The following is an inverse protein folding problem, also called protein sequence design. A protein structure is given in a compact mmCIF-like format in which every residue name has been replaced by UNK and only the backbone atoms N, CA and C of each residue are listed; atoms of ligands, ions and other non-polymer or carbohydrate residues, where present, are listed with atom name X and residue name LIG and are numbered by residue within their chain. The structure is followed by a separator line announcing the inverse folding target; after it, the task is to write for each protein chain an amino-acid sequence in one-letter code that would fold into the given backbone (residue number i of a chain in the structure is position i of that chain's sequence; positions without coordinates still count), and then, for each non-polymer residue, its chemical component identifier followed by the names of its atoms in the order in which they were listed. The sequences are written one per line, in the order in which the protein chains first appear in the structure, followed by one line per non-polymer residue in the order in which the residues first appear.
data_IF_850181470069
#
_entry.id   IF_850181470069
#
_cell.length_a   1.000
_cell.length_b   1.000
_cell.length_c   1.000
_cell.angle_alpha   90.00
_cell.angle_beta   90.00
_cell.angle_gamma   90.00
#
_symmetry.space_group_name_H-M   'P 1'
#
loop_
_entity.id
_entity.type
_entity.pdbx_description
1 polymer ?
#
# COMPACT_ATOMS: atom_id res chain seq x y z
N UNK A 1 10.72 -33.88 14.20
CA UNK A 1 10.48 -32.48 13.10
C UNK A 1 11.82 -31.97 13.70
N UNK A 2 12.98 -31.47 12.63
CA UNK A 2 13.97 -30.66 13.19
C UNK A 2 13.49 -29.20 13.18
N UNK A 3 13.67 -28.19 14.08
CA UNK A 3 13.17 -27.12 14.07
C UNK A 3 14.21 -26.47 12.70
N UNK A 4 15.25 -26.48 12.67
CA UNK A 4 16.12 -25.78 11.69
C UNK A 4 15.36 -26.14 10.45
N UNK A 5 14.98 -27.46 9.85
CA UNK A 5 14.47 -27.65 8.68
C UNK A 5 12.62 -26.84 8.59
N UNK A 6 12.41 -26.94 9.58
CA UNK A 6 11.07 -26.58 9.78
C UNK A 6 11.33 -24.55 9.66
N UNK A 7 11.74 -24.04 10.02
CA UNK A 7 12.63 -22.54 9.89
C UNK A 7 12.88 -22.60 8.74
N UNK A 8 13.45 -22.90 7.69
CA UNK A 8 13.96 -22.91 6.17
C UNK A 8 13.08 -23.13 5.36
N UNK A 9 12.31 -24.12 5.39
CA UNK A 9 11.11 -24.37 5.10
C UNK A 9 9.64 -23.48 4.75
N UNK A 10 9.88 -22.58 6.22
CA UNK A 10 8.98 -20.97 6.62
C UNK A 10 9.59 -20.00 5.34
N UNK A 11 11.14 -19.79 5.22
CA UNK A 11 11.80 -18.77 5.19
C UNK A 11 11.42 -19.45 3.38
N UNK A 12 11.63 -19.83 2.64
CA UNK A 12 10.98 -20.55 1.67
C UNK A 12 9.83 -19.88 0.87
N UNK A 13 8.62 -20.63 2.17
CA UNK A 13 7.52 -20.25 1.69
C UNK A 13 7.14 -18.58 1.09
N UNK A 14 7.88 -17.60 2.29
CA UNK A 14 7.85 -16.72 2.28
C UNK A 14 8.40 -16.16 0.93
N UNK A 15 9.32 -16.20 0.62
CA UNK A 15 10.06 -15.72 -0.67
C UNK A 15 9.24 -15.94 -1.60
N UNK A 16 8.29 -16.83 -2.21
CA UNK A 16 7.48 -17.64 -3.15
C UNK A 16 6.55 -16.71 -2.64
N UNK A 17 5.54 -16.02 -1.25
CA UNK A 17 4.79 -15.77 -0.93
C UNK A 17 4.84 -13.92 -1.77
N UNK A 18 6.35 -13.92 -1.21
CA UNK A 18 6.77 -12.66 -1.99
C UNK A 18 6.83 -12.41 -3.12
N UNK A 19 7.03 -13.35 -4.01
CA UNK A 19 7.47 -13.69 -5.91
C UNK A 19 5.94 -13.20 -6.55
N UNK A 20 4.77 -13.94 -5.59
CA UNK A 20 3.81 -14.04 -5.94
C UNK A 20 2.57 -13.11 -5.97
N UNK A 21 2.66 -12.29 -4.66
CA UNK A 21 1.96 -11.48 -4.37
C UNK A 21 1.93 -10.18 -4.83
N UNK A 22 3.12 -9.77 -5.68
CA UNK A 22 2.86 -8.71 -6.22
C UNK A 22 1.45 -8.19 -7.05
N UNK A 23 1.02 -6.92 -6.50
CA UNK A 23 0.28 -6.39 -7.33
C UNK A 23 0.00 -4.42 -8.21
N UNK A 24 -0.23 -4.80 -9.21
CA UNK A 24 -0.12 -3.55 -9.55
C UNK A 24 -1.39 -2.72 -9.84
N UNK A 25 -2.73 -3.50 -9.99
CA UNK A 25 -4.31 -2.75 -10.36
C UNK A 25 -4.45 -3.39 -8.97
N UNK A 26 -5.67 -2.31 -8.45
CA UNK A 26 -6.44 -2.12 -7.51
C UNK A 26 -7.07 -3.60 -7.40
N UNK A 27 -7.96 -4.09 -9.14
CA UNK A 27 -9.08 -4.93 -8.69
C UNK A 27 -8.06 -5.81 -8.10
N UNK A 28 -7.23 -6.20 -8.89
CA UNK A 28 -6.40 -7.91 -8.59
C UNK A 28 -6.07 -7.62 -7.21
N UNK A 29 -5.12 -6.69 -6.87
CA UNK A 29 -5.38 -6.60 -5.10
C UNK A 29 -6.06 -6.70 -4.10
N UNK A 30 -7.36 -6.07 -4.17
CA UNK A 30 -8.67 -6.17 -3.68
C UNK A 30 -9.50 -7.50 -3.64
N UNK A 31 -9.34 -8.29 -4.91
CA UNK A 31 -9.70 -9.77 -5.17
C UNK A 31 -9.03 -10.62 -4.76
N UNK A 32 -7.79 -10.40 -4.61
CA UNK A 32 -6.84 -11.34 -3.59
C UNK A 32 -7.10 -11.46 -2.30
N UNK A 33 -7.42 -9.90 -1.77
CA UNK A 33 -7.90 -10.01 -0.24
C UNK A 33 -9.07 -10.60 -0.35
N UNK A 34 -10.08 -10.17 -0.72
CA UNK A 34 -11.39 -11.25 -1.15
C UNK A 34 -11.52 -12.44 -1.12
N UNK A 35 -10.81 -12.89 -1.90
CA UNK A 35 -10.08 -14.29 -1.85
C UNK A 35 -9.47 -14.67 -1.52
N UNK A 36 -8.97 -14.72 -0.83
CA UNK A 36 -7.47 -15.41 0.18
C UNK A 36 -8.02 -15.61 1.79
N UNK A 37 -8.58 -14.19 2.04
CA UNK A 37 -8.97 -13.83 3.23
C UNK A 37 -7.45 -13.89 4.06
N UNK A 38 -6.16 -13.21 3.82
CA UNK A 38 -4.74 -13.46 4.20
C UNK A 38 -4.62 -13.22 5.80
N UNK A 39 -3.94 -14.12 6.07
CA UNK A 39 -3.37 -14.29 7.39
C UNK A 39 -2.43 -12.85 7.88
N UNK A 40 -2.29 -12.06 9.15
CA UNK A 40 -1.50 -11.50 9.45
C UNK A 40 0.23 -11.19 8.82
N UNK A 41 0.35 -12.89 8.55
CA UNK A 41 2.01 -13.05 8.24
C UNK A 41 1.88 -12.76 7.05
N UNK A 42 1.21 -13.08 5.72
CA UNK A 42 0.93 -13.07 4.42
C UNK A 42 1.79 -11.49 4.19
N UNK A 43 2.91 -11.38 3.43
CA UNK A 43 3.40 -10.88 2.75
C UNK A 43 2.57 -10.29 1.05
N UNK A 44 2.85 -8.96 0.88
CA UNK A 44 2.33 -8.54 -0.26
C UNK A 44 3.25 -7.22 -0.73
N UNK A 45 3.53 -7.24 -2.21
CA UNK A 45 4.15 -5.73 -2.56
C UNK A 45 2.65 -5.67 -3.54
N UNK A 46 2.49 -4.12 -3.29
CA UNK A 46 1.81 -3.01 -4.21
C UNK A 46 2.83 -2.31 -4.85
N UNK A 47 2.65 -1.93 -6.14
CA UNK A 47 3.06 -1.11 -6.87
C UNK A 47 1.62 -0.11 -7.56
N UNK A 48 1.43 0.88 -7.10
CA UNK A 48 0.47 1.90 -7.24
C UNK A 48 1.05 3.45 -7.54
N UNK A 49 -0.02 3.92 -8.11
CA UNK A 49 -0.13 5.77 -8.56
C UNK A 49 -0.74 6.13 -7.01
N UNK A 50 -0.03 6.98 -6.70
CA UNK A 50 -0.65 7.55 -5.42
C UNK A 50 -1.29 8.81 -5.98
N UNK A 51 -2.98 8.88 -5.59
CA UNK A 51 -3.89 9.39 -6.05
C UNK A 51 -3.79 10.94 -4.73
N UNK A 52 -4.16 10.56 -3.57
CA UNK A 52 -3.65 11.15 -2.50
C UNK A 52 -3.62 10.60 -1.42
N UNK A 53 -2.69 11.94 -0.34
CA UNK A 53 -2.36 11.10 1.07
C UNK A 53 -2.84 12.24 1.97
N UNK A 54 -3.47 11.76 3.32
CA UNK A 54 -3.18 12.33 4.34
C UNK A 54 -2.84 11.72 5.29
N UNK A 55 -2.45 12.53 6.68
CA UNK A 55 -1.76 12.52 7.87
C UNK A 55 -3.14 12.07 8.61
N UNK A 56 -2.88 10.25 9.68
CA UNK A 56 -4.11 9.61 10.59
C UNK A 56 -3.29 9.81 11.47
N UNK A 57 -3.99 9.69 12.83
CA UNK A 57 -3.37 9.38 14.05
C UNK A 57 -2.80 10.42 14.48
N UNK A 58 -2.78 11.85 14.83
CA UNK A 58 -2.56 12.53 15.25
C UNK A 58 -0.79 12.56 14.63
N UNK A 59 -0.81 12.60 13.40
CA UNK A 59 0.47 12.37 12.14
C UNK A 59 1.11 11.11 12.13
N UNK A 60 0.76 10.09 12.94
CA UNK A 60 1.52 8.90 13.34
C UNK A 60 1.22 8.11 12.31
N UNK A 61 0.31 8.33 11.21
CA UNK A 61 0.81 7.69 9.86
C UNK A 61 0.38 8.57 8.83
N UNK A 62 0.64 7.82 7.72
CA UNK A 62 0.19 8.81 6.28
C UNK A 62 -0.97 7.44 5.86
N UNK A 63 -1.87 8.16 5.39
CA UNK A 63 -2.91 6.94 4.66
C UNK A 63 -2.57 7.64 3.11
N UNK A 64 -2.55 6.76 2.59
CA UNK A 64 -2.09 6.66 0.84
C UNK A 64 -3.28 6.61 0.19
N UNK A 65 -4.19 7.16 -0.49
CA UNK A 65 -5.07 6.52 -1.72
C UNK A 65 -4.31 6.32 -3.25
N UNK A 66 -4.43 5.13 -3.52
CA UNK A 66 -3.34 4.69 -4.57
C UNK A 66 -4.67 4.35 -6.18
N UNK A 67 -4.60 4.87 -6.88
CA UNK A 67 -5.17 3.91 -7.83
C UNK A 67 -3.74 2.94 -8.67
N UNK A 68 -4.15 2.13 -10.22
CA UNK A 68 -3.68 1.63 -10.71
C UNK A 68 -2.53 2.01 -11.76
N UNK A 69 -1.49 1.31 -11.14
CA UNK A 69 -0.38 1.85 -11.71
C UNK A 69 0.03 2.31 -12.96
N UNK A 70 -0.61 1.84 -13.99
CA UNK A 70 -0.50 2.26 -15.46
C UNK A 70 -1.37 3.79 -15.20
N UNK A 71 -2.37 3.87 -14.54
CA UNK A 71 -2.91 5.45 -14.62
C UNK A 71 -2.00 6.26 -15.04
N UNK A 72 -0.82 6.17 -14.44
CA UNK A 72 0.29 7.05 -14.10
C UNK A 72 0.32 8.38 -15.39
N UNK A 73 0.18 7.23 -16.58
CA UNK A 73 0.58 7.93 -18.01
C UNK A 73 -0.87 9.23 -18.00
N UNK A 74 -1.96 8.59 -17.73
CA UNK A 74 -3.28 9.54 -17.32
C UNK A 74 -3.73 10.29 -16.21
N UNK A 75 -2.90 10.11 -15.40
CA UNK A 75 -3.12 11.04 -14.24
C UNK A 75 -4.09 11.99 -13.63
N UNK A 76 -4.07 12.82 -14.68
CA UNK A 76 -4.96 14.43 -14.37
C UNK A 76 -6.73 13.41 -14.64
N UNK A 77 -6.70 13.07 -15.61
CA UNK A 77 -8.16 12.68 -16.55
C UNK A 77 -8.44 11.52 -15.22
N UNK A 78 -7.77 9.99 -14.88
CA UNK A 78 -8.29 9.41 -14.07
C UNK A 78 -8.67 10.19 -12.55
N UNK A 79 -7.82 11.09 -12.29
CA UNK A 79 -8.03 11.14 -10.71
C UNK A 79 -9.41 12.44 -10.62
N UNK A 80 -9.61 13.22 -12.04
CA UNK A 80 -11.03 14.09 -11.99
C UNK A 80 -11.85 13.03 -11.92
N UNK A 81 -11.95 11.86 -12.94
CA UNK A 81 -13.00 10.78 -13.50
C UNK A 81 -13.34 9.83 -11.90
N UNK A 82 -12.63 9.96 -11.12
CA UNK A 82 -12.57 9.20 -9.80
C UNK A 82 -12.91 10.23 -8.58
N UNK A 83 -12.90 11.35 -9.21
CA UNK A 83 -13.06 12.84 -8.45
C UNK A 83 -14.66 13.13 -8.43
N UNK A 84 -15.16 12.10 -9.65
CA UNK A 84 -16.83 12.56 -9.79
C UNK A 84 -17.67 11.55 -9.68
N UNK A 85 -16.92 10.54 -9.20
CA UNK A 85 -17.84 9.34 -8.69
C UNK A 85 -18.30 9.70 -7.23
N UNK A 86 -19.35 9.14 -7.13
CA UNK A 86 -19.84 9.26 -5.38
C UNK A 86 -19.00 8.46 -4.89
N UNK A 87 -18.22 8.58 -3.41
CA UNK A 87 -17.77 7.69 -2.37
C UNK A 87 -17.88 6.19 -2.70
N UNK A 88 -19.07 5.41 -2.81
CA UNK A 88 -19.59 4.09 -2.95
C UNK A 88 -18.92 3.40 -3.89
N UNK A 89 -19.43 4.22 -5.46
CA UNK A 89 -18.59 3.81 -6.83
C UNK A 89 -17.55 4.02 -7.05
N UNK A 90 -16.42 4.63 -6.06
CA UNK A 90 -14.95 5.18 -6.28
C UNK A 90 -13.95 3.70 -5.55
N UNK A 91 -15.10 2.95 -5.33
CA UNK A 91 -14.22 1.88 -3.92
C UNK A 91 -13.59 0.92 -4.90
N UNK A 92 -14.20 0.45 -6.21
CA UNK A 92 -13.54 -0.32 -7.09
C UNK A 92 -12.19 0.24 -7.81
N UNK A 93 -12.05 1.74 -8.16
CA UNK A 93 -11.00 2.13 -8.39
C UNK A 93 -9.76 2.43 -7.55
N UNK A 94 -10.09 2.56 -6.30
CA UNK A 94 -9.12 2.72 -5.22
C UNK A 94 -9.01 1.87 -4.56
N UNK A 95 -7.31 1.80 -3.71
CA UNK A 95 -7.33 1.52 -2.67
C UNK A 95 -6.43 2.39 -1.49
N UNK A 96 -6.24 2.10 0.10
CA UNK A 96 -5.91 2.55 0.65
C UNK A 96 -4.92 1.48 1.76
N UNK A 97 -4.03 2.69 1.71
CA UNK A 97 -2.65 1.99 2.13
C UNK A 97 -2.36 2.60 3.36
N UNK A 98 -2.39 2.52 4.56
CA UNK A 98 -1.81 2.84 5.72
C UNK A 98 -0.19 3.03 6.33
N UNK A 99 0.48 3.94 6.21
CA UNK A 99 1.92 3.53 6.66
C UNK A 99 2.23 4.22 7.94
N UNK A 100 2.54 3.52 9.02
CA UNK A 100 3.20 3.60 10.22
C UNK A 100 4.19 4.32 10.14
N UNK A 101 4.15 5.08 11.47
CA UNK A 101 5.60 5.88 12.00
C UNK A 101 5.89 4.69 12.50
N UNK A 102 7.70 4.76 12.35
CA UNK A 102 7.58 3.43 13.39
C UNK A 102 7.86 4.19 15.02
N UNK A 103 7.62 3.11 16.12
CA UNK A 103 7.38 3.84 17.48
C UNK A 103 8.61 4.06 18.06
N UNK A 104 8.88 5.29 19.06
CA UNK A 104 10.24 5.66 19.75
C UNK A 104 10.87 6.73 19.01
N UNK A 105 10.54 7.59 17.93
CA UNK A 105 11.71 8.75 17.85
C UNK A 105 10.50 9.63 18.39
N UNK A 106 10.86 10.49 19.38
CA UNK A 106 10.44 11.50 19.66
C UNK A 106 10.24 12.70 18.58
N UNK A 107 9.45 12.93 18.47
CA UNK A 107 8.91 14.26 16.89
C UNK A 107 9.89 15.41 17.53
N UNK A 108 11.11 15.80 16.89
CA UNK A 108 11.70 17.25 17.43
C UNK A 108 11.09 17.86 16.04
N UNK A 109 10.26 19.14 16.97
CA UNK A 109 9.80 20.19 16.17
C UNK A 109 11.01 21.01 15.61
N UNK A 110 12.12 20.68 16.42
CA UNK A 110 13.44 21.42 15.17
C UNK A 110 14.23 20.69 14.66
N UNK A 111 14.25 19.12 14.52
CA UNK A 111 14.64 18.54 13.03
C UNK A 111 13.73 18.24 12.30
N UNK A 112 13.63 19.34 10.95
CA UNK A 112 13.14 19.43 9.65
C UNK A 112 13.46 18.05 8.68
N UNK A 113 12.90 17.39 9.20
CA UNK A 113 13.11 15.40 8.52
C UNK A 113 11.74 15.28 8.12
N UNK A 114 11.37 15.59 6.60
CA UNK A 114 9.99 15.76 6.20
C UNK A 114 9.23 14.18 6.33
N UNK A 115 8.14 14.58 6.91
CA UNK A 115 7.01 13.89 6.86
C UNK A 115 7.12 12.70 5.82
N UNK A 116 7.20 11.52 5.85
CA UNK A 116 6.74 10.57 4.41
C UNK A 116 5.96 11.11 3.87
N UNK A 117 6.15 11.69 1.96
CA UNK A 117 5.40 12.36 2.21
C UNK A 117 4.92 11.62 0.52
N UNK A 118 3.77 11.63 0.25
CA UNK A 118 2.98 10.83 -0.93
C UNK A 118 3.09 11.88 -1.45
N UNK A 119 3.22 11.91 -3.01
CA UNK A 119 3.12 12.70 -3.95
C UNK A 119 2.30 12.87 -4.91
N UNK A 120 1.46 13.59 -5.17
CA UNK A 120 0.26 12.65 -5.86
C UNK A 120 0.74 12.74 -7.79
N UNK A 121 0.38 11.64 -8.00
CA UNK A 121 0.38 11.43 -9.10
C UNK A 121 1.87 10.75 -9.53
N UNK A 122 3.05 10.45 -8.28
CA UNK A 122 3.84 9.40 -8.21
C UNK A 122 3.91 8.19 -7.97
N UNK A 123 4.48 6.93 -8.54
CA UNK A 123 4.51 5.46 -8.71
C UNK A 123 5.29 5.08 -7.15
N UNK A 124 4.71 4.63 -5.91
CA UNK A 124 5.30 4.07 -5.22
C UNK A 124 4.95 2.60 -5.09
N UNK A 125 6.26 1.47 -4.53
CA UNK A 125 5.88 0.19 -4.19
C UNK A 125 6.26 0.47 -2.59
N UNK A 126 4.92 -0.64 -2.09
CA UNK A 126 5.05 -0.68 -0.67
C UNK A 126 4.95 -2.32 -0.32
N UNK A 127 5.87 -2.35 0.94
CA UNK A 127 6.45 -3.64 0.95
C UNK A 127 6.13 -3.90 2.40
#
# INVERSE_FOLDING_TARGET
MDLLEAIRKEILRQKEEESLNFFTSVAAFRDFIATTNPTPDVSVTVKMTCLDSEQVNGDHGTRVTVIDANQRVFFEQTAEAVGELTTVKRKPYIAQITVWDAKGKPRNVFSGKPYMTFRRGAVYEFR
#
